data_IF_636431687982
#
_entry.id   IF_636431687982
#
_cell.length_a   1.000
_cell.length_b   1.000
_cell.length_c   1.000
_cell.angle_alpha   90.00
_cell.angle_beta   90.00
_cell.angle_gamma   90.00
#
_symmetry.space_group_name_H-M   'P 1'
#
loop_
_entity.id
_entity.type
_entity.pdbx_description
1 polymer ?
#
# COMPACT_ATOMS: atom_id res chain seq x y z
N UNK A 1 -43.28 5.35 0.06
CA UNK A 1 -42.08 7.04 0.50
C UNK A 1 -41.06 7.29 1.53
N UNK A 2 -41.14 6.64 2.27
CA UNK A 2 -40.40 6.82 3.61
C UNK A 2 -39.17 5.99 2.69
N UNK A 3 -39.03 4.90 2.15
CA UNK A 3 -37.31 4.61 2.01
C UNK A 3 -36.97 5.00 0.69
N UNK A 4 -37.79 5.59 0.48
CA UNK A 4 -37.07 6.46 -1.26
C UNK A 4 -36.41 7.74 -0.62
N UNK A 5 -37.15 8.23 0.84
CA UNK A 5 -36.75 9.61 1.58
C UNK A 5 -35.27 9.06 2.30
N UNK A 6 -34.85 7.58 3.01
CA UNK A 6 -33.59 7.59 3.39
C UNK A 6 -33.05 7.06 2.53
N UNK A 7 -33.02 6.44 1.53
CA UNK A 7 -32.24 6.78 0.27
C UNK A 7 -31.63 8.03 0.17
N UNK A 8 -32.10 9.33 0.23
CA UNK A 8 -30.96 10.65 0.12
C UNK A 8 -29.76 10.90 1.37
N UNK A 9 -30.21 9.77 2.68
CA UNK A 9 -29.11 10.26 3.32
C UNK A 9 -27.72 9.54 2.84
N UNK A 10 -26.53 10.48 3.05
CA UNK A 10 -25.51 10.57 2.90
C UNK A 10 -24.54 10.64 4.22
N UNK A 11 -25.41 9.80 4.94
CA UNK A 11 -24.29 9.85 6.48
C UNK A 11 -25.03 8.86 6.90
N UNK A 12 -23.29 7.96 7.47
CA UNK A 12 -24.24 6.76 7.79
C UNK A 12 -24.72 7.18 9.63
N UNK A 13 -24.79 8.24 10.12
CA UNK A 13 -25.10 8.27 11.57
C UNK A 13 -26.63 9.03 11.55
N UNK A 14 -26.71 9.42 9.98
CA UNK A 14 -28.46 9.40 10.38
C UNK A 14 -29.23 8.41 9.88
N UNK A 15 -28.46 7.28 9.00
CA UNK A 15 -29.28 5.83 9.23
C UNK A 15 -29.22 5.45 10.51
N UNK A 16 -28.51 5.46 11.36
CA UNK A 16 -28.33 5.14 12.59
C UNK A 16 -29.07 5.89 13.61
N UNK A 17 -29.37 7.45 13.56
CA UNK A 17 -30.24 7.85 14.13
C UNK A 17 -31.75 7.38 13.56
N UNK A 18 -31.41 7.67 12.27
CA UNK A 18 -33.17 7.25 11.74
C UNK A 18 -33.85 5.81 12.34
N UNK A 19 -32.67 4.69 12.07
CA UNK A 19 -33.06 3.24 12.89
C UNK A 19 -33.20 3.40 14.36
N UNK A 20 -32.72 4.38 15.23
CA UNK A 20 -32.92 4.34 17.02
C UNK A 20 -34.52 4.95 17.05
N UNK A 21 -34.84 5.56 16.19
CA UNK A 21 -36.66 5.99 16.38
C UNK A 21 -37.32 5.49 16.65
N UNK A 22 -37.32 4.46 16.28
CA UNK A 22 -38.49 2.85 15.93
C UNK A 22 -38.16 1.95 15.77
N UNK A 23 -39.05 0.62 16.37
CA UNK A 23 -38.34 -0.63 15.97
C UNK A 23 -38.89 -0.95 13.94
N UNK A 24 -40.00 -0.10 14.09
CA UNK A 24 -40.18 0.03 12.30
C UNK A 24 -39.66 0.50 11.62
N UNK A 25 -39.03 2.23 12.23
CA UNK A 25 -37.42 2.64 11.29
C UNK A 25 -36.60 1.31 11.17
N UNK A 26 -36.35 0.85 12.72
CA UNK A 26 -35.09 0.27 12.13
C UNK A 26 -35.36 -0.96 11.53
N UNK A 27 -36.21 -1.86 11.17
CA UNK A 27 -36.93 -2.69 10.06
C UNK A 27 -36.83 -2.48 8.91
N UNK A 28 -37.31 -1.11 8.54
CA UNK A 28 -37.24 -0.70 7.03
C UNK A 28 -35.84 -0.37 6.84
N UNK A 29 -34.53 0.14 7.82
CA UNK A 29 -33.12 0.55 7.60
C UNK A 29 -32.99 -0.84 6.96
N UNK A 30 -32.59 -1.67 8.26
CA UNK A 30 -31.79 -2.96 8.61
C UNK A 30 -32.28 -4.07 7.05
N UNK A 31 -33.79 -4.18 6.95
CA UNK A 31 -34.16 -5.22 6.09
C UNK A 31 -33.92 -4.88 4.22
N UNK A 32 -33.79 -3.36 4.18
CA UNK A 32 -33.66 -2.70 3.06
C UNK A 32 -32.14 -2.38 2.65
N UNK A 33 -31.35 -2.89 3.53
CA UNK A 33 -30.00 -3.07 3.58
C UNK A 33 -29.19 -1.40 3.39
N UNK A 34 -30.26 -0.58 3.87
CA UNK A 34 -29.46 0.95 3.47
C UNK A 34 -28.23 1.75 3.93
N UNK A 35 -27.67 1.17 4.70
CA UNK A 35 -26.01 1.37 5.36
C UNK A 35 -25.29 0.59 3.87
N UNK A 36 -25.40 -0.49 3.64
CA UNK A 36 -24.61 -1.02 2.20
C UNK A 36 -24.88 -0.63 1.21
N UNK A 37 -26.25 0.13 0.92
CA UNK A 37 -26.14 0.89 -0.34
C UNK A 37 -25.12 2.14 -0.45
N UNK A 38 -25.72 3.22 1.09
CA UNK A 38 -25.02 4.33 0.98
C UNK A 38 -23.52 3.93 0.98
N UNK A 39 -22.95 2.90 1.68
CA UNK A 39 -21.21 2.49 1.10
C UNK A 39 -20.83 2.37 0.16
N UNK A 40 -21.95 1.52 -0.98
CA UNK A 40 -21.27 0.94 -2.28
C UNK A 40 -21.81 2.47 -3.12
N UNK A 41 -22.68 3.14 -3.06
CA UNK A 41 -22.91 4.48 -3.71
C UNK A 41 -21.67 5.49 -3.67
N UNK A 42 -21.01 5.25 -1.92
CA UNK A 42 -20.17 6.27 -2.31
C UNK A 42 -18.49 5.55 -2.58
N UNK A 43 -18.43 4.14 -2.54
CA UNK A 43 -17.28 3.85 -2.66
C UNK A 43 -17.43 2.09 -3.53
N UNK A 44 -18.15 2.56 -4.64
CA UNK A 44 -18.15 1.55 -5.38
C UNK A 44 -17.63 0.09 -5.32
N UNK A 45 -16.44 -0.09 -5.18
CA UNK A 45 -15.45 -1.08 -4.98
C UNK A 45 -16.09 -1.94 -4.35
N UNK A 46 -16.66 -1.66 -3.30
CA UNK A 46 -17.71 -2.77 -2.09
C UNK A 46 -18.27 -3.49 -2.61
N UNK A 47 -19.11 -3.29 -3.60
CA UNK A 47 -19.85 -3.95 -4.33
C UNK A 47 -19.74 -5.46 -4.61
N UNK A 48 -18.18 -5.81 -4.78
CA UNK A 48 -17.85 -6.89 -4.86
C UNK A 48 -17.41 -7.71 -3.52
N UNK A 49 -18.32 -7.03 -1.96
CA UNK A 49 -18.22 -7.91 -0.92
C UNK A 49 -19.70 -8.45 -1.01
N UNK A 50 -19.50 -10.00 -1.23
CA UNK A 50 -21.16 -10.93 -1.21
C UNK A 50 -21.30 -10.97 0.30
N UNK A 51 -20.21 -11.09 1.39
CA UNK A 51 -21.04 -11.38 2.63
C UNK A 51 -20.23 -10.84 3.72
N UNK A 52 -20.70 -10.98 4.76
CA UNK A 52 -20.30 -10.40 6.01
C UNK A 52 -20.12 -11.31 7.18
N UNK A 53 -18.75 -11.57 7.68
CA UNK A 53 -18.44 -12.62 9.23
C UNK A 53 -17.98 -11.93 9.84
N UNK A 54 -19.25 -11.43 11.19
CA UNK A 54 -18.71 -11.26 12.40
C UNK A 54 -17.93 -11.74 13.18
N UNK A 55 -16.56 -11.22 13.51
CA UNK A 55 -15.85 -11.90 14.61
C UNK A 55 -16.61 -11.74 15.94
N UNK A 56 -16.38 -13.06 16.46
CA UNK A 56 -17.23 -13.23 18.02
C UNK A 56 -16.30 -12.99 18.88
N UNK A 57 -16.04 -12.45 19.87
CA UNK A 57 -15.18 -12.35 20.57
C UNK A 57 -15.48 -13.54 22.50
N UNK A 58 -16.57 -13.51 22.38
CA UNK A 58 -17.86 -14.41 23.22
C UNK A 58 -18.16 -15.79 22.51
N UNK A 59 -18.24 -17.08 23.47
CA UNK A 59 -18.64 -18.15 23.44
C UNK A 59 -20.22 -18.23 22.75
N UNK A 60 -21.02 -16.63 22.97
CA UNK A 60 -21.87 -16.80 22.90
C UNK A 60 -22.59 -17.21 21.30
N UNK A 61 -23.54 -17.91 21.26
CA UNK A 61 -24.38 -17.72 20.08
C UNK A 61 -24.21 -16.88 18.93
N UNK A 62 -23.88 -16.65 17.76
CA UNK A 62 -23.46 -15.57 16.84
C UNK A 62 -25.42 -15.07 16.65
N UNK A 63 -25.60 -14.27 16.63
CA UNK A 63 -26.54 -13.21 16.33
C UNK A 63 -27.61 -13.74 15.40
N UNK A 64 -28.11 -14.89 14.89
CA UNK A 64 -29.04 -15.54 13.64
C UNK A 64 -29.49 -14.63 12.93
N UNK A 65 -29.60 -13.16 13.10
CA UNK A 65 -29.85 -12.12 11.96
C UNK A 65 -29.06 -11.39 11.32
N UNK A 66 -28.56 -11.86 9.87
CA UNK A 66 -27.69 -11.76 9.36
C UNK A 66 -27.92 -10.46 8.53
N UNK A 67 -28.79 -9.90 8.73
CA UNK A 67 -29.20 -8.38 8.16
C UNK A 67 -28.90 -7.61 8.68
N UNK A 68 -28.74 -7.81 10.27
CA UNK A 68 -28.81 -7.08 11.42
C UNK A 68 -27.35 -6.78 11.13
N UNK A 69 -26.38 -7.57 11.13
CA UNK A 69 -25.04 -8.10 11.15
C UNK A 69 -24.47 -6.97 10.21
N UNK A 70 -25.39 -7.22 8.61
CA UNK A 70 -24.71 -6.39 8.09
C UNK A 70 -24.98 -4.88 8.03
N UNK A 71 -26.31 -4.83 8.23
CA UNK A 71 -26.48 -3.24 8.58
C UNK A 71 -25.12 -2.87 9.80
N UNK A 72 -25.20 -3.50 11.01
CA UNK A 72 -24.03 -2.80 11.67
C UNK A 72 -22.44 -2.82 11.10
N UNK A 73 -22.09 -3.71 10.24
CA UNK A 73 -20.72 -3.72 9.97
C UNK A 73 -20.31 -2.67 8.51
N UNK A 74 -21.88 -2.92 7.59
CA UNK A 74 -21.61 -1.19 6.51
C UNK A 74 -21.37 -0.23 7.17
N UNK A 75 -22.22 -0.13 8.27
CA UNK A 75 -22.47 0.98 9.31
C UNK A 75 -21.20 1.53 9.92
N UNK A 76 -20.36 0.88 10.76
CA UNK A 76 -19.40 0.99 11.11
C UNK A 76 -18.47 1.29 9.97
N UNK A 77 -18.33 0.63 8.74
CA UNK A 77 -17.41 0.24 7.68
C UNK A 77 -17.44 1.99 6.97
N UNK A 78 -18.26 2.50 6.31
CA UNK A 78 -18.80 3.73 6.51
C UNK A 78 -18.10 4.89 7.42
N UNK A 79 -18.67 4.78 8.72
CA UNK A 79 -17.79 5.76 9.96
C UNK A 79 -16.02 5.30 9.74
N UNK A 80 -15.68 3.79 9.71
CA UNK A 80 -14.38 3.80 9.12
C UNK A 80 -13.35 4.46 8.13
N UNK A 81 -14.42 4.19 6.94
CA UNK A 81 -13.46 4.84 5.61
C UNK A 81 -13.27 6.09 5.66
N UNK A 82 -14.19 6.93 6.15
CA UNK A 82 -14.32 8.67 6.65
C UNK A 82 -13.35 9.16 7.62
N UNK A 83 -13.34 8.24 8.84
CA UNK A 83 -12.67 8.63 10.08
C UNK A 83 -11.72 8.12 10.78
N UNK A 84 -11.03 7.07 10.18
CA UNK A 84 -9.64 6.23 10.41
C UNK A 84 -8.47 7.46 10.28
N UNK A 85 -7.66 7.16 11.04
CA UNK A 85 -6.36 8.20 10.75
C UNK A 85 -6.02 7.99 9.39
N UNK A 86 -5.23 9.10 8.77
CA UNK A 86 -4.10 8.46 7.48
C UNK A 86 -2.99 8.33 8.09
N UNK A 87 -2.63 6.92 7.45
CA UNK A 87 -1.28 6.42 7.50
C UNK A 87 -0.64 6.00 6.09
N UNK A 88 0.55 5.83 6.24
CA UNK A 88 1.48 5.12 4.86
C UNK A 88 0.67 3.77 4.69
N UNK A 89 0.15 3.76 3.96
CA UNK A 89 -0.19 2.03 3.24
C UNK A 89 0.69 0.77 2.75
N UNK A 90 1.89 1.33 1.74
CA UNK A 90 2.60 0.52 1.64
C UNK A 90 3.12 -0.19 2.44
N UNK A 91 3.57 -1.69 2.96
CA UNK A 91 4.35 -2.83 3.74
C UNK A 91 5.64 -3.13 3.17
N UNK A 92 5.21 -3.45 1.97
CA UNK A 92 6.52 -4.70 1.56
C UNK A 92 6.57 -4.41 -0.08
N UNK A 93 7.55 -4.32 -0.76
CA UNK A 93 7.52 -4.66 -2.35
C UNK A 93 6.86 -6.63 -2.36
N UNK A 94 7.14 -6.43 -3.72
CA UNK A 94 6.41 -7.38 -4.27
C UNK A 94 6.80 -8.04 -5.89
N UNK A 95 6.87 -7.58 -6.73
CA UNK A 95 7.41 -7.48 -8.08
C UNK A 95 7.59 -6.10 -8.72
N UNK A 96 9.06 -6.07 -9.43
CA UNK A 96 9.11 -4.78 -10.50
C UNK A 96 9.36 -5.93 -11.72
N UNK A 97 8.69 -4.96 -13.24
CA UNK A 97 8.13 -5.57 -14.45
C UNK A 97 9.36 -5.83 -14.70
N UNK A 98 10.84 -5.22 -14.52
CA UNK A 98 11.91 -5.56 -14.86
C UNK A 98 12.87 -5.12 -13.57
N UNK A 99 14.33 -5.11 -13.56
CA UNK A 99 15.68 -4.71 -12.82
C UNK A 99 16.74 -5.02 -13.22
N UNK A 100 17.48 -4.16 -13.25
CA UNK A 100 18.84 -3.77 -14.36
C UNK A 100 19.73 -4.31 -13.40
N UNK A 101 20.69 -3.88 -12.70
CA UNK A 101 21.58 -4.41 -11.29
C UNK A 101 20.95 -4.57 -10.48
N UNK A 102 20.67 -5.91 -10.44
CA UNK A 102 19.65 -6.72 -9.29
C UNK A 102 20.91 -7.52 -8.02
N UNK A 103 20.99 -7.59 -6.72
CA UNK A 103 19.56 -6.94 -6.42
C UNK A 103 19.97 -5.18 -5.80
N UNK A 104 21.13 -4.73 -6.32
CA UNK A 104 21.37 -3.35 -5.95
C UNK A 104 20.51 -2.31 -6.39
N UNK A 105 20.07 -1.85 -7.56
CA UNK A 105 19.03 -1.59 -7.86
C UNK A 105 17.17 -1.83 -7.99
N UNK A 106 17.05 -2.97 -6.62
CA UNK A 106 15.50 -3.47 -6.60
C UNK A 106 14.35 -2.54 -6.12
N UNK A 107 13.60 -3.14 -6.50
CA UNK A 107 12.44 -2.20 -5.71
C UNK A 107 12.07 -2.08 -4.10
N UNK A 108 12.87 -2.79 -3.71
CA UNK A 108 13.05 -3.01 -2.14
C UNK A 108 13.39 -1.38 -1.79
N UNK A 109 14.62 -0.86 -2.39
CA UNK A 109 14.88 0.56 -2.32
C UNK A 109 13.72 1.97 -2.38
N UNK A 110 13.27 1.50 -3.22
CA UNK A 110 11.82 2.73 -2.92
C UNK A 110 11.12 2.24 -1.86
N UNK A 111 11.12 2.21 -0.35
CA UNK A 111 10.74 2.12 0.90
C UNK A 111 11.43 2.66 1.37
N UNK A 112 12.41 3.28 1.33
CA UNK A 112 13.49 3.96 1.80
C UNK A 112 13.28 5.82 1.39
N UNK A 113 12.96 6.35 1.84
CA UNK A 113 12.78 7.85 1.71
C UNK A 113 14.60 8.53 1.35
N UNK A 114 15.48 8.29 2.14
CA UNK A 114 16.29 8.14 1.83
C UNK A 114 17.09 8.32 0.29
N UNK A 115 17.60 8.94 -0.31
CA UNK A 115 18.39 9.14 -1.40
C UNK A 115 19.82 8.23 -1.55
N UNK A 116 20.37 8.28 -0.13
CA UNK A 116 21.46 7.43 -0.08
C UNK A 116 21.30 5.94 1.30
N UNK A 117 21.83 5.10 1.19
CA UNK A 117 21.93 4.21 2.70
C UNK A 117 23.29 3.70 2.31
N UNK A 118 23.98 4.02 3.81
CA UNK A 118 25.49 3.04 3.76
C UNK A 118 26.52 3.71 2.74
N UNK A 119 26.38 5.05 2.16
CA UNK A 119 27.09 5.52 1.19
C UNK A 119 26.80 5.30 -0.50
N UNK A 120 25.43 4.10 -0.22
CA UNK A 120 24.77 4.06 -2.13
C UNK A 120 23.75 4.41 -2.54
N UNK A 121 24.20 5.17 -3.56
CA UNK A 121 22.34 5.53 -4.23
C UNK A 121 21.46 4.30 -3.73
N UNK A 122 20.40 4.96 -3.30
CA UNK A 122 19.03 4.24 -3.42
C UNK A 122 18.05 4.29 -4.00
N UNK A 123 17.85 3.81 -5.31
CA UNK A 123 16.67 3.59 -6.03
C UNK A 123 16.21 2.41 -6.34
N UNK A 124 15.49 1.96 -7.29
CA UNK A 124 15.30 0.92 -8.56
C UNK A 124 15.10 1.32 -9.55
N UNK A 125 15.59 0.55 -10.93
CA UNK A 125 16.26 0.75 -11.61
C UNK A 125 15.24 -0.53 -12.62
N UNK A 126 14.89 0.01 -13.79
CA UNK A 126 14.40 -0.72 -15.00
C UNK A 126 15.64 -1.03 -15.86
N UNK A 127 15.19 -2.25 -16.30
CA UNK A 127 16.55 -2.82 -17.98
C UNK A 127 16.16 -1.37 -18.89
N UNK A 128 17.44 -1.71 -19.64
CA UNK A 128 17.78 -1.20 -20.90
C UNK A 128 16.65 -0.99 -21.65
N UNK A 129 15.57 -0.32 -22.61
CA UNK A 129 14.82 -0.85 -23.11
C UNK A 129 15.15 0.53 -24.89
N UNK A 130 15.08 -0.03 -26.06
CA UNK A 130 15.31 0.62 -27.05
C UNK A 130 13.42 1.68 -27.62
N UNK A 131 12.71 1.00 -27.30
CA UNK A 131 11.34 1.55 -27.32
C UNK A 131 11.26 2.71 -25.95
N UNK A 132 11.00 3.73 -26.18
CA UNK A 132 10.76 5.16 -25.40
C UNK A 132 9.30 5.16 -25.02
N UNK A 133 8.36 4.20 -25.42
CA UNK A 133 7.33 4.06 -24.85
C UNK A 133 6.67 2.65 -24.07
N UNK A 134 7.93 1.90 -24.29
CA UNK A 134 8.02 1.03 -23.35
C UNK A 134 7.89 0.99 -21.59
N UNK A 135 6.28 0.67 -21.06
CA UNK A 135 6.58 0.75 -19.88
C UNK A 135 6.88 -0.27 -18.89
N UNK A 136 6.65 0.58 -17.66
CA UNK A 136 7.38 -0.20 -16.57
C UNK A 136 5.98 -0.55 -15.29
N UNK A 137 6.40 -1.27 -14.85
CA UNK A 137 5.15 -1.86 -13.32
C UNK A 137 6.06 -1.99 -11.86
N UNK A 138 5.62 -1.42 -11.37
CA UNK A 138 6.31 -1.59 -9.25
C UNK A 138 4.96 -1.84 -8.94
N UNK A 139 5.09 -3.46 -8.32
CA UNK A 139 3.88 -4.35 -7.40
C UNK A 139 4.26 -3.58 -5.82
N UNK A 140 3.10 -3.29 -5.10
CA UNK A 140 3.10 -3.33 -3.33
C UNK A 140 2.10 -3.67 -2.48
N UNK A 141 2.71 -4.48 -1.60
CA UNK A 141 1.72 -5.10 -0.80
C UNK A 141 1.43 -3.48 0.05
N UNK A 142 -0.10 -3.89 0.53
CA UNK A 142 -0.04 -2.63 1.20
C UNK A 142 -0.17 -3.17 2.89
N UNK A 143 -0.31 -2.42 3.72
CA UNK A 143 -0.29 -2.47 4.82
C UNK A 143 -1.33 -3.43 5.85
N UNK A 144 -3.07 -3.41 5.02
CA UNK A 144 -4.17 -4.67 4.87
C UNK A 144 -4.69 -5.11 3.83
N UNK A 145 -5.43 -6.24 4.48
CA UNK A 145 -5.97 -6.38 2.85
C UNK A 145 -7.32 -5.31 2.20
N UNK A 146 -7.68 -4.43 3.04
CA UNK A 146 -8.56 -3.01 3.22
C UNK A 146 -7.86 -1.90 3.85
N UNK A 147 -7.84 -1.35 2.59
CA UNK A 147 -7.27 0.50 3.00
C UNK A 147 -7.74 1.01 1.84
N UNK A 148 -8.19 2.16 2.05
CA UNK A 148 -8.99 3.19 1.33
C UNK A 148 -7.27 4.28 1.05
N UNK A 149 -7.23 4.29 -0.26
CA UNK A 149 -5.86 4.52 -0.89
C UNK A 149 -6.67 6.35 -1.54
N UNK A 150 -6.23 7.73 -0.50
CA UNK A 150 -6.17 9.00 -1.46
C UNK A 150 -5.41 9.21 -1.91
N UNK A 151 -3.93 9.40 -2.18
CA UNK A 151 -2.84 9.72 -2.92
C UNK A 151 -1.69 8.76 -3.07
N UNK A 152 -0.65 8.98 -3.79
CA UNK A 152 0.44 8.27 -4.18
C UNK A 152 1.56 9.13 -4.81
N UNK A 153 2.61 9.04 -3.78
CA UNK A 153 3.72 9.44 -3.89
C UNK A 153 4.30 8.63 -4.40
N UNK A 154 5.28 9.88 -5.35
CA UNK A 154 6.65 8.81 -6.25
C UNK A 154 7.66 10.46 -6.62
N UNK A 155 8.80 9.52 -6.31
CA UNK A 155 10.09 10.43 -6.31
C UNK A 155 11.18 9.78 -7.92
N UNK A 156 10.65 10.92 -8.81
CA UNK A 156 12.41 10.31 -9.41
C UNK A 156 13.38 10.49 -9.28
N UNK A 157 14.44 9.11 -9.95
CA UNK A 157 15.57 9.55 -9.67
C UNK A 157 16.82 10.22 -10.21
N UNK A 158 17.62 10.97 -9.51
CA UNK A 158 18.62 11.67 -10.15
C UNK A 158 20.17 11.26 -10.11
N UNK A 159 20.36 10.95 -11.22
CA UNK A 159 21.83 10.45 -11.22
C UNK A 159 22.80 11.25 -11.14
N UNK A 160 22.99 11.49 -9.93
CA UNK A 160 23.90 12.46 -9.84
C UNK A 160 25.48 11.85 -9.72
N UNK A 161 25.90 10.93 -10.15
CA UNK A 161 27.39 10.20 -10.25
C UNK A 161 27.37 10.01 -11.70
N UNK A 162 26.63 10.59 -12.87
CA UNK A 162 26.47 11.27 -14.01
C UNK A 162 26.93 12.22 -14.65
N UNK A 163 27.37 13.08 -15.95
CA UNK A 163 27.88 14.00 -16.32
C UNK A 163 26.11 14.34 -16.85
N UNK A 164 25.75 15.83 -16.32
CA UNK A 164 24.62 16.51 -16.76
C UNK A 164 23.54 16.46 -15.60
N UNK A 165 23.83 15.06 -14.79
CA UNK A 165 22.51 14.80 -13.41
C UNK A 165 21.41 14.74 -14.05
N UNK A 166 21.27 13.79 -15.11
CA UNK A 166 20.31 13.08 -15.47
C UNK A 166 19.00 12.50 -14.53
N UNK A 167 17.64 12.89 -14.91
CA UNK A 167 16.76 12.24 -14.43
C UNK A 167 16.10 11.27 -15.19
N UNK A 168 15.97 10.22 -14.51
CA UNK A 168 15.39 8.80 -15.47
C UNK A 168 14.03 8.75 -14.97
N UNK A 169 13.34 10.00 -15.08
CA UNK A 169 11.63 10.15 -14.84
C UNK A 169 10.73 9.22 -15.75
N UNK A 170 9.82 8.76 -15.56
CA UNK A 170 8.65 8.30 -16.93
C UNK A 170 8.01 10.01 -17.16
N UNK A 171 7.26 9.73 -18.62
CA UNK A 171 6.23 10.42 -18.58
C UNK A 171 5.47 10.98 -17.64
N UNK A 172 4.53 9.77 -17.55
CA UNK A 172 3.43 9.55 -16.62
C UNK A 172 3.35 8.64 -16.06
N UNK A 173 2.15 8.26 -14.87
CA UNK A 173 1.88 7.07 -14.09
C UNK A 173 0.58 7.04 -14.23
N UNK A 174 0.10 5.51 -13.43
CA UNK A 174 -1.14 5.22 -13.31
C UNK A 174 -0.85 4.29 -12.51
N UNK A 175 -1.65 4.17 -11.48
CA UNK A 175 -2.34 3.69 -10.28
C UNK A 175 -3.78 2.27 -10.84
N UNK A 176 -3.20 1.38 -10.16
CA UNK A 176 -4.21 0.25 -10.29
C UNK A 176 -3.89 -0.79 -8.79
N UNK A 177 -5.53 -1.05 -8.31
CA UNK A 177 -5.92 -1.72 -7.17
C UNK A 177 -6.37 -3.21 -7.02
N UNK A 178 -6.18 -3.78 -6.50
CA UNK A 178 -6.52 -4.99 -6.13
C UNK A 178 -6.12 -6.52 -5.78
N UNK A 179 -6.32 -7.70 -6.13
CA UNK A 179 -5.84 -8.59 -5.32
C UNK A 179 -5.59 -9.85 -6.04
N UNK A 180 -4.39 -10.67 -5.77
CA UNK A 180 -3.87 -11.84 -6.33
C UNK A 180 -5.00 -12.65 -7.11
N UNK A 181 -4.81 -13.46 -7.87
CA UNK A 181 -5.98 -14.19 -8.61
C UNK A 181 -6.06 -15.76 -7.71
N UNK A 182 -4.39 -15.87 -7.66
CA UNK A 182 -4.49 -16.74 -6.19
C UNK A 182 -3.42 -16.70 -5.24
N UNK A 183 -3.83 -17.15 -3.45
CA UNK A 183 -2.89 -16.90 -2.67
C UNK A 183 -1.65 -18.04 -2.64
N UNK A 184 -1.94 -18.81 -3.49
CA UNK A 184 -0.62 -19.67 -3.77
C UNK A 184 0.39 -19.32 -4.70
N UNK A 185 0.11 -18.27 -5.91
CA UNK A 185 0.72 -17.78 -6.81
C UNK A 185 1.62 -17.20 -6.28
N UNK A 186 1.70 -16.42 -5.07
CA UNK A 186 2.55 -15.49 -4.34
C UNK A 186 3.42 -16.03 -2.74
N UNK A 187 3.80 -17.48 -3.65
CA UNK A 187 4.45 -17.83 -2.49
C UNK A 187 6.13 -17.10 -2.47
N UNK A 188 6.67 -17.54 -1.27
CA UNK A 188 8.20 -16.89 -0.81
C UNK A 188 9.15 -17.05 -1.94
N UNK A 189 9.47 -18.18 -2.48
CA UNK A 189 10.09 -18.34 -3.94
C UNK A 189 9.70 -17.43 -4.79
N UNK A 190 8.69 -17.28 -5.29
CA UNK A 190 8.01 -15.82 -6.32
C UNK A 190 8.33 -14.29 -6.07
N UNK A 191 8.55 -14.13 -4.22
CA UNK A 191 8.60 -12.94 -3.64
C UNK A 191 10.51 -12.85 -3.83
N UNK A 192 11.06 -13.47 -4.12
CA UNK A 192 12.70 -13.90 -3.67
C UNK A 192 13.14 -14.13 -5.46
N UNK A 193 12.52 -14.02 -6.51
CA UNK A 193 12.41 -14.58 -7.82
C UNK A 193 12.32 -13.37 -8.91
N UNK A 194 11.66 -12.04 -8.14
CA UNK A 194 11.05 -10.70 -8.46
C UNK A 194 10.63 -10.78 -9.94
N UNK A 195 10.48 -11.72 -10.35
CA UNK A 195 9.40 -12.38 -11.91
C UNK A 195 8.15 -10.62 -11.99
N UNK A 196 8.07 -10.41 -13.30
CA UNK A 196 6.82 -9.50 -13.69
C UNK A 196 5.59 -10.59 -13.25
N UNK A 197 5.37 -9.85 -12.72
CA UNK A 197 3.91 -10.35 -11.91
C UNK A 197 2.25 -10.02 -12.52
N UNK A 198 2.74 -9.54 -13.38
CA UNK A 198 1.28 -8.31 -13.95
C UNK A 198 0.18 -9.51 -14.24
N UNK A 199 0.37 -10.51 -14.42
CA UNK A 199 -0.65 -11.87 -14.97
C UNK A 199 -0.88 -12.20 -13.61
N UNK A 200 -0.30 -12.11 -12.60
CA UNK A 200 -0.95 -13.11 -11.68
C UNK A 200 -2.06 -12.03 -10.47
N UNK A 201 -2.56 -10.41 -10.86
CA UNK A 201 -3.26 -10.11 -10.60
C UNK A 201 -4.28 -9.54 -11.34
N UNK A 202 -5.60 -9.14 -10.35
CA UNK A 202 -7.05 -8.65 -10.70
C UNK A 202 -6.92 -7.51 -10.41
N UNK A 203 -6.67 -6.70 -10.84
CA UNK A 203 -6.94 -5.02 -11.09
C UNK A 203 -8.62 -4.38 -11.14
N UNK A 204 -8.87 -4.27 -9.69
CA UNK A 204 -10.32 -4.09 -9.82
C UNK A 204 -10.47 -2.37 -9.65
N UNK A 205 -9.51 -1.64 -10.07
CA UNK A 205 -9.50 -0.33 -9.77
C UNK A 205 -8.16 0.32 -10.67
N UNK A 206 -8.72 1.12 -11.55
CA UNK A 206 -7.66 1.71 -12.31
C UNK A 206 -7.78 3.12 -12.78
N UNK A 207 -6.61 3.86 -11.83
CA UNK A 207 -6.47 5.71 -12.22
C UNK A 207 -6.87 6.23 -13.22
N UNK A 208 -7.30 7.23 -13.45
CA UNK A 208 -6.53 7.90 -14.62
C UNK A 208 -4.94 8.09 -14.89
N UNK A 209 -4.47 8.87 -15.79
CA UNK A 209 -3.06 8.82 -16.29
C UNK A 209 -2.88 10.27 -15.63
N UNK A 210 -1.57 10.37 -14.75
CA UNK A 210 -1.16 11.53 -14.22
C UNK A 210 0.38 11.70 -14.81
N UNK A 211 0.20 13.32 -15.02
CA UNK A 211 1.93 13.66 -15.89
C UNK A 211 2.77 13.64 -14.59
N UNK A 212 4.21 12.92 -14.75
CA UNK A 212 5.35 12.99 -14.04
C UNK A 212 6.27 14.41 -14.14
N UNK A 213 6.11 15.43 -13.49
CA UNK A 213 7.73 16.19 -13.75
C UNK A 213 8.78 15.42 -13.88
N UNK A 214 9.74 16.11 -14.92
CA UNK A 214 11.15 15.80 -14.42
C UNK A 214 12.23 16.26 -13.72
N UNK A 215 11.49 15.97 -12.33
CA UNK A 215 12.41 16.53 -11.55
C UNK A 215 12.67 15.78 -10.07
N UNK A 216 13.96 15.78 -9.71
CA UNK A 216 14.49 14.97 -8.52
C UNK A 216 13.96 15.61 -7.23
N UNK A 217 12.73 15.48 -7.04
CA UNK A 217 11.71 15.47 -5.81
C UNK A 217 10.73 15.13 -5.83
N UNK A 218 9.99 14.73 -4.66
CA UNK A 218 8.60 14.07 -4.21
C UNK A 218 7.34 14.42 -5.03
N UNK A 219 6.77 14.30 -5.79
CA UNK A 219 5.82 14.50 -6.57
C UNK A 219 4.37 13.62 -6.11
N UNK A 220 3.37 14.52 -6.09
CA UNK A 220 2.22 13.80 -5.01
C UNK A 220 0.76 13.98 -6.85
N UNK A 221 0.20 12.31 -6.35
CA UNK A 221 -0.84 12.08 -7.19
C UNK A 221 -1.94 11.71 -6.52
N UNK A 222 -2.70 12.67 -6.57
CA UNK A 222 -4.16 12.99 -5.90
C UNK A 222 -5.09 12.12 -6.72
N UNK A 223 -5.73 10.94 -5.79
CA UNK A 223 -6.67 10.33 -6.55
C UNK A 223 -8.07 11.43 -7.12
N UNK A 224 -8.63 11.05 -7.79
CA UNK A 224 -10.09 12.14 -8.33
C UNK A 224 -11.11 12.05 -6.80
N UNK A 225 -11.30 10.38 -6.38
CA UNK A 225 -11.94 10.35 -5.25
C UNK A 225 -11.07 9.33 -4.70
N UNK A 226 -10.53 9.26 -2.81
CA UNK A 226 -10.32 8.07 -2.67
C UNK A 226 -11.08 6.46 -2.72
N UNK A 227 -10.30 5.78 -2.87
CA UNK A 227 -10.12 4.62 -3.62
C UNK A 227 -10.05 3.33 -2.34
N UNK A 228 -11.47 2.27 -2.22
CA UNK A 228 -11.01 1.58 -1.80
C UNK A 228 -10.25 0.16 -2.19
N UNK A 229 -9.26 -0.10 -1.81
CA UNK A 229 -8.51 -1.06 -2.25
C UNK A 229 -8.78 -2.71 -1.67
N UNK A 230 -9.49 -3.53 -2.04
CA UNK A 230 -9.67 -4.65 -1.67
C UNK A 230 -9.00 -5.78 -2.24
N UNK A 231 -7.94 -6.05 -1.63
CA UNK A 231 -7.16 -7.55 -1.78
C UNK A 231 -5.36 -6.90 -1.05
N UNK A 232 -5.46 -5.33 -0.66
CA UNK A 232 -4.50 -4.63 -0.33
C UNK A 232 -2.84 -4.55 -1.33
N UNK A 233 -3.49 -4.82 -2.54
CA UNK A 233 -2.52 -4.37 -3.73
C UNK A 233 -2.29 -3.54 -4.29
N UNK A 234 -1.22 -2.98 -5.01
CA UNK A 234 -1.04 -1.39 -5.59
C UNK A 234 -0.17 -1.26 -6.69
N UNK A 235 -0.42 -1.45 -7.57
CA UNK A 235 0.59 -1.34 -8.99
C UNK A 235 0.77 0.18 -9.02
N UNK A 236 2.11 0.73 -9.42
CA UNK A 236 2.30 2.13 -10.01
C UNK A 236 2.87 1.71 -11.35
N UNK A 237 2.11 1.85 -12.49
CA UNK A 237 2.25 1.87 -13.98
C UNK A 237 3.24 3.22 -14.38
N UNK A 238 4.48 2.87 -14.69
CA UNK A 238 5.52 3.89 -15.67
C UNK A 238 5.33 4.36 -16.67
N UNK A 239 4.79 5.01 -17.11
CA UNK A 239 4.46 4.92 -19.02
C UNK A 239 5.07 6.20 -19.35
N UNK A 240 5.70 5.74 -20.01
CA UNK A 240 6.95 6.48 -21.25
C UNK A 240 8.12 6.53 -20.84
N UNK A 241 9.35 6.63 -21.49
CA UNK A 241 10.70 6.81 -20.64
C UNK A 241 11.37 7.79 -21.66
N UNK A 242 12.09 8.60 -20.96
CA UNK A 242 12.73 10.09 -20.94
C UNK A 242 13.67 9.94 -21.45
N UNK A 243 14.84 9.43 -20.27
CA UNK A 243 16.20 9.37 -20.39
C UNK A 243 16.67 8.29 -21.00
N UNK A 244 17.96 8.66 -21.45
CA UNK A 244 19.02 7.55 -22.41
C UNK A 244 20.36 7.56 -21.70
N UNK A 245 20.41 6.34 -21.09
CA UNK A 245 21.90 6.46 -20.71
C UNK A 245 23.27 6.00 -21.65
N UNK A 246 24.11 6.97 -21.26
CA UNK A 246 25.26 7.29 -22.44
C UNK A 246 25.75 5.66 -22.76
N UNK A 247 26.03 5.08 -21.44
CA UNK A 247 26.16 3.51 -21.56
C UNK A 247 25.92 3.14 -22.88
N UNK A 248 25.45 2.74 -22.72
CA UNK A 248 24.42 1.70 -23.71
C UNK A 248 23.58 2.29 -24.87
N UNK A 249 23.22 3.80 -24.61
CA UNK A 249 22.24 4.37 -25.55
C UNK A 249 20.62 3.69 -25.43
N UNK A 250 20.40 3.02 -24.28
CA UNK A 250 18.93 2.85 -24.24
C UNK A 250 18.70 3.43 -23.15
N UNK A 251 16.69 3.75 -23.10
CA UNK A 251 15.70 4.33 -22.16
C UNK A 251 15.55 3.40 -21.05
N UNK A 252 16.08 4.28 -19.62
CA UNK A 252 15.74 3.87 -18.09
C UNK A 252 14.78 4.62 -17.80
N UNK A 253 14.02 4.25 -16.36
CA UNK A 253 13.28 4.46 -15.95
C UNK A 253 13.98 4.32 -14.37
N UNK A 254 14.29 5.43 -13.48
CA UNK A 254 14.86 5.32 -12.09
C UNK A 254 13.54 5.69 -11.17
N UNK A 255 13.10 5.27 -9.93
CA UNK A 255 12.48 5.43 -8.90
C UNK A 255 12.84 5.80 -7.77
N UNK A 256 13.49 6.45 -6.89
CA UNK A 256 14.02 6.67 -5.35
C UNK A 256 13.60 6.10 -4.53
N UNK A 257 12.14 7.09 -4.20
CA UNK A 257 10.92 6.18 -3.28
C UNK A 257 9.81 6.88 -3.92
N UNK A 258 8.54 6.02 -3.07
CA UNK A 258 7.51 5.54 -3.28
C UNK A 258 6.55 5.71 -1.88
N UNK A 259 5.77 6.23 -1.93
CA UNK A 259 4.54 6.31 -1.15
C UNK A 259 2.68 5.81 -0.72
N UNK A 260 2.28 5.59 -0.48
CA UNK A 260 0.88 5.42 -0.42
C UNK A 260 0.31 5.80 0.73
N UNK A 261 -0.57 6.93 0.65
CA UNK A 261 -1.42 7.16 1.69
C UNK A 261 -2.50 7.58 1.74
N UNK A 262 -3.68 6.54 2.72
CA UNK A 262 -4.67 6.55 3.25
C UNK A 262 -4.73 6.13 4.26
N UNK A 263 -6.01 5.04 4.24
CA UNK A 263 -6.34 4.80 5.72
C UNK A 263 -6.58 2.96 5.54
N UNK A 264 -5.79 2.30 6.75
CA UNK A 264 -5.18 1.27 7.07
C UNK A 264 -7.08 0.58 8.19
N UNK A 265 -7.90 0.33 7.28
CA UNK A 265 -8.80 -0.68 8.05
C UNK A 265 -9.10 -1.83 8.88
N UNK A 266 -7.45 -2.15 8.82
CA UNK A 266 -7.13 -3.53 10.09
C UNK A 266 -7.18 -2.92 11.30
N UNK A 267 -7.17 -3.72 12.32
CA UNK A 267 -7.95 -5.13 12.42
C UNK A 267 -9.23 -5.26 12.27
N UNK A 268 -9.42 -3.87 12.59
CA UNK A 268 -11.48 -3.62 13.02
C UNK A 268 -12.27 -4.78 10.93
N UNK A 269 -11.58 -4.28 10.12
CA UNK A 269 -12.21 -4.80 9.09
C UNK A 269 -11.06 -5.60 8.07
N UNK A 270 -11.01 -6.64 7.46
CA UNK A 270 -10.41 -7.57 6.72
C UNK A 270 -11.32 -8.34 5.68
N UNK A 271 -10.62 -8.32 4.62
CA UNK A 271 -11.01 -9.06 3.70
C UNK A 271 -10.52 -10.51 3.20
N UNK A 272 -11.72 -11.59 3.07
CA UNK A 272 -10.75 -12.91 2.13
C UNK A 272 -11.55 -13.47 1.27
N UNK A 273 -11.02 -13.85 0.54
CA UNK A 273 -11.01 -14.27 -1.14
C UNK A 273 -11.28 -16.07 -0.49
N UNK A 274 -12.77 -16.60 -0.98
CA UNK A 274 -12.79 -17.82 -1.30
C UNK A 274 -12.40 -18.83 -2.13
N UNK A 275 -11.71 -19.14 -2.20
CA UNK A 275 -12.16 -20.11 -3.94
C UNK A 275 -13.01 -21.82 -3.47
N UNK A 276 -13.34 -22.15 -4.75
CA UNK A 276 -13.57 -21.82 -5.92
C UNK A 276 -14.52 -20.76 -6.27
N UNK A 277 -15.34 -20.28 -5.35
CA UNK A 277 -16.72 -19.58 -5.51
C UNK A 277 -16.39 -17.89 -6.12
N UNK A 278 -15.35 -17.42 -6.40
CA UNK A 278 -14.69 -16.06 -5.90
C UNK A 278 -15.47 -15.13 -4.94
N UNK A 279 -15.75 -15.57 -4.40
CA UNK A 279 -16.52 -14.87 -2.84
C UNK A 279 -15.70 -14.26 -2.15
N UNK A 280 -15.93 -12.66 -2.35
CA UNK A 280 -15.38 -11.83 -1.02
C UNK A 280 -15.98 -11.90 -0.21
N UNK A 281 -15.56 -11.83 1.29
CA UNK A 281 -16.35 -12.01 2.48
C UNK A 281 -15.38 -11.02 3.12
N UNK A 282 -16.42 -9.90 4.00
CA UNK A 282 -15.63 -8.77 4.98
C UNK A 282 -15.88 -9.30 6.26
N UNK A 283 -14.44 -9.42 6.84
CA UNK A 283 -14.77 -9.25 8.43
C UNK A 283 -15.01 -8.16 9.00
N UNK A 284 -15.67 -8.45 10.51
CA UNK A 284 -15.81 -7.55 10.82
C UNK A 284 -15.87 -7.62 12.09
N UNK A 285 -14.66 -6.38 12.91
CA UNK A 285 -14.59 -7.35 14.19
C UNK A 285 -14.82 -5.91 14.82
N UNK A 286 -16.30 -5.98 15.80
CA UNK A 286 -17.04 -4.89 16.75
C UNK A 286 -15.94 -4.16 17.93
N UNK A 287 -15.15 -5.44 18.43
CA UNK A 287 -14.53 -4.84 19.66
C UNK A 287 -13.48 -3.78 18.97
N UNK A 288 -12.83 -4.15 17.66
CA UNK A 288 -11.55 -3.81 17.49
C UNK A 288 -12.07 -2.21 16.29
N UNK A 289 -12.83 -2.45 16.47
CA UNK A 289 -13.79 -0.89 15.80
C UNK A 289 -14.05 -0.15 16.91
N UNK A 290 -14.60 -0.75 17.63
CA UNK A 290 -14.50 0.27 19.02
C UNK A 290 -13.41 0.98 19.72
N UNK A 291 -12.39 -0.20 19.17
CA UNK A 291 -11.33 0.57 20.09
C UNK A 291 -10.35 1.25 18.98
N UNK A 292 -10.55 1.83 17.99
CA UNK A 292 -10.01 2.40 16.98
C UNK A 292 -10.55 3.60 16.67
N UNK A 293 -11.72 3.53 16.96
CA UNK A 293 -13.12 4.85 17.50
C UNK A 293 -12.70 5.46 18.55
N UNK A 294 -12.55 5.19 19.85
CA UNK A 294 -11.89 5.54 20.51
C UNK A 294 -10.47 6.22 20.89
N UNK A 295 -9.81 5.83 19.69
CA UNK A 295 -8.41 6.46 19.80
C UNK A 295 -8.32 8.03 18.90
N UNK A 296 -9.68 7.61 18.05
CA UNK A 296 -10.08 8.63 16.57
C UNK A 296 -10.21 10.79 17.64
N UNK A 297 -11.31 9.76 18.42
CA UNK A 297 -11.98 10.55 19.32
C UNK A 297 -11.05 11.37 20.75
N UNK A 298 -10.16 10.22 21.36
CA UNK A 298 -9.08 10.93 21.94
C UNK A 298 -7.71 12.00 21.48
N UNK A 299 -7.88 11.55 19.95
CA UNK A 299 -6.61 12.55 19.50
C UNK A 299 -5.07 11.77 19.38
N UNK A 300 -5.49 10.64 20.07
CA UNK A 300 -4.22 9.58 20.26
C UNK A 300 -3.29 9.23 19.32
N UNK A 301 -4.31 8.97 17.83
CA UNK A 301 -3.59 8.66 16.54
C UNK A 301 -3.25 10.18 16.08
N UNK A 302 -2.23 10.62 16.04
CA UNK A 302 -1.34 11.56 15.32
C UNK A 302 -1.24 11.16 13.96
N UNK A 303 -2.20 11.47 12.87
CA UNK A 303 -2.22 11.09 11.77
C UNK A 303 -0.59 11.88 11.14
N UNK A 304 0.12 10.50 10.25
CA UNK A 304 1.02 11.14 9.69
C UNK A 304 2.26 11.36 10.27
N UNK A 305 3.01 11.14 11.94
CA UNK A 305 4.07 11.29 12.22
C UNK A 305 5.15 10.65 11.70
N UNK A 306 6.48 11.59 11.21
CA UNK A 306 7.06 11.81 10.91
C UNK A 306 8.24 10.09 10.78
N UNK A 307 7.76 9.03 11.30
CA UNK A 307 8.66 7.86 11.99
C UNK A 307 8.72 7.25 10.57
N UNK A 308 9.79 7.73 9.69
CA UNK A 308 10.11 6.99 8.43
C UNK A 308 10.95 5.71 8.66
N UNK A 309 10.60 4.77 9.72
CA UNK A 309 11.25 3.48 10.26
C UNK A 309 9.61 2.42 9.75
N UNK A 310 10.12 1.53 8.97
CA UNK A 310 9.00 0.44 8.95
C UNK A 310 9.17 -0.08 9.98
N UNK A 311 8.38 -0.71 10.77
CA UNK A 311 7.96 -1.15 12.25
C UNK A 311 8.78 -2.55 12.59
N UNK A 312 9.24 -2.96 11.20
CA UNK A 312 9.94 -4.47 11.37
C UNK A 312 11.00 -4.17 10.11
N UNK A 313 12.34 -4.79 10.00
CA UNK A 313 13.17 -4.81 8.85
C UNK A 313 12.31 -5.55 8.00
N UNK A 314 12.12 -5.30 6.67
CA UNK A 314 11.32 -6.53 5.52
C UNK A 314 12.11 -7.83 6.02
N UNK A 315 11.47 -8.94 5.92
CA UNK A 315 11.59 -10.76 6.33
C UNK A 315 13.12 -10.49 5.67
N UNK A 316 12.77 -10.24 4.29
CA UNK A 316 13.98 -10.09 2.99
C UNK A 316 15.52 -9.95 3.70
N UNK A 317 15.15 -8.72 4.17
CA UNK A 317 16.54 -8.09 4.93
C UNK A 317 16.75 -8.58 6.19
N UNK A 318 16.24 -9.88 7.04
CA UNK A 318 16.55 -10.79 7.78
C UNK A 318 18.23 -11.78 7.79
N UNK A 319 17.86 -12.00 6.10
CA UNK A 319 18.35 -13.32 5.86
C UNK A 319 19.45 -12.79 4.82
N UNK A 320 19.94 -11.83 4.07
CA UNK A 320 20.77 -11.32 3.38
C UNK A 320 22.11 -10.93 4.56
N UNK A 321 21.47 -10.34 4.92
CA UNK A 321 22.88 -9.71 6.35
C UNK A 321 22.72 -11.25 7.46
N UNK A 322 22.31 -11.88 7.32
CA UNK A 322 22.80 -13.19 7.88
C UNK A 322 24.31 -14.07 7.27
N UNK A 323 23.75 -13.86 5.95
CA UNK A 323 25.14 -14.15 4.89
C UNK A 323 26.52 -13.14 4.87
N UNK A 324 25.67 -12.25 4.78
CA UNK A 324 26.85 -11.07 5.12
C UNK A 324 27.57 -11.16 6.07
N UNK A 325 27.22 -11.32 7.07
CA UNK A 325 27.60 -11.51 8.54
C UNK A 325 28.32 -12.97 9.00
N UNK A 326 28.07 -13.74 8.40
CA UNK A 326 28.67 -15.45 8.45
C UNK A 326 30.01 -15.04 7.46
N UNK A 327 29.93 -14.68 6.58
CA UNK A 327 31.05 -14.28 5.32
C UNK A 327 31.92 -13.72 5.90
N UNK A 328 31.77 -12.73 6.71
CA UNK A 328 32.62 -11.54 7.99
C UNK A 328 33.20 -12.29 8.66
N UNK A 329 32.37 -13.18 9.42
CA UNK A 329 32.74 -13.83 10.74
C UNK A 329 33.57 -14.89 10.12
N UNK A 330 33.51 -15.41 9.05
CA UNK A 330 34.71 -16.49 8.59
C UNK A 330 36.26 -16.38 8.13
N UNK A 331 35.97 -14.69 7.68
CA UNK A 331 37.10 -14.29 6.72
C UNK A 331 38.26 -14.49 7.03
N UNK A 332 38.59 -14.11 8.76
CA UNK A 332 39.84 -14.31 9.66
C UNK A 332 39.96 -14.86 10.56
N UNK A 333 41.21 -16.10 9.88
CA UNK A 333 41.52 -16.84 10.67
C UNK A 333 42.86 -16.68 11.03
N UNK A 334 43.12 -15.46 10.67
CA UNK A 334 44.31 -15.26 10.62
C UNK A 334 45.22 -13.05 11.00
N UNK A 335 45.27 -13.47 12.07
CA UNK A 335 45.49 -11.93 13.13
C UNK A 335 46.45 -11.06 12.32
N UNK A 336 46.25 -9.49 12.36
CA UNK A 336 46.90 -8.22 12.09
C UNK A 336 46.13 -7.44 13.61
N UNK A 337 47.69 -7.51 13.95
CA UNK A 337 47.47 -6.84 15.32
C UNK A 337 47.28 -5.53 14.51
N UNK A 338 46.15 -4.37 15.36
CA UNK A 338 46.09 -3.20 15.52
C UNK A 338 46.97 -2.39 16.14
N UNK A 339 48.17 -1.20 15.34
CA UNK A 339 48.81 -0.16 16.16
C UNK A 339 47.83 0.57 16.25
N UNK A 340 47.86 1.55 17.17
CA UNK A 340 47.17 2.83 17.17
C UNK A 340 47.94 4.07 17.18
N UNK A 341 47.67 4.54 16.12
CA UNK A 341 48.30 5.81 15.46
C UNK A 341 47.70 6.62 16.59
N UNK A 342 48.49 7.39 17.52
CA UNK A 342 48.41 8.45 18.47
C UNK A 342 48.22 9.80 17.84
N UNK A 343 47.33 10.70 17.81
CA UNK A 343 46.97 12.05 17.13
C UNK A 343 48.10 12.99 17.64
N UNK A 344 49.24 13.18 17.24
CA UNK A 344 49.66 14.88 17.40
C UNK A 344 50.09 15.32 16.48
N UNK A 345 50.10 16.79 16.47
CA UNK A 345 49.98 17.97 15.61
C UNK A 345 49.34 18.45 14.68
N UNK A 346 48.48 19.28 15.12
CA UNK A 346 47.81 20.19 14.38
C UNK A 346 49.04 21.40 14.46
N UNK A 347 49.57 21.48 13.73
CA UNK A 347 50.05 23.38 13.95
C UNK A 347 49.46 24.34 12.76
N UNK A 348 48.94 25.29 13.13
CA UNK A 348 48.43 26.73 12.71
C UNK A 348 49.05 27.50 11.91
N UNK A 349 49.24 27.75 10.60
CA UNK A 349 48.84 28.68 9.67
C UNK A 349 48.37 28.52 8.32
#
# INVERSE_FOLDING_TARGET
>A
MALKILTYLDDSADLIRASAVSRYWQNIVVSNGLSKHLCITRFPELASITRVDEVSHDNSEPSHNSAEIEHRAYASLFRALTSFPQTYCIADPVSASSTDNYPEESIINTLDPRDRILHRDSYWSSTGSDDPEAPETLIYNLTASLCVISEIVLHPFQALFQMDFPIYSSKAVRFRMGHPKSRDELDHDFMETQECADDKFIWTYTSPIFPVARENRLQRFKLPEPVVCIGGFLQIQLLGRVQVQAADGKYYICVAHVQAIGRRLSPAFSVEFSEPSNSVSLKYDAVEFGVAMSNVSSGRNNSLSTSLLPVQPPRQLAWGNLQDFMQMVQAHPDGVEYEWVDDDEFEIV
#
